data_IF_377642929543
#
_entry.id   IF_377642929543
#
_cell.length_a   1.000
_cell.length_b   1.000
_cell.length_c   1.000
_cell.angle_alpha   90.00
_cell.angle_beta   90.00
_cell.angle_gamma   90.00
#
_symmetry.space_group_name_H-M   'P 1'
#
loop_
_entity.id
_entity.type
_entity.pdbx_description
1 polymer ?
#
# COMPACT_ATOMS: atom_id res chain seq x y z
N UNK A 1 -16.04 -9.55 4.59
CA UNK A 1 -14.24 -8.09 4.80
C UNK A 1 -14.13 -8.66 5.84
N UNK A 2 -13.31 -8.71 6.78
CA UNK A 2 -13.00 -8.70 8.34
C UNK A 2 -12.79 -7.14 8.41
N UNK A 3 -13.00 -6.66 9.34
CA UNK A 3 -12.90 -5.11 10.06
C UNK A 3 -12.10 -5.22 11.46
N UNK A 4 -11.10 -4.88 11.49
CA UNK A 4 -10.24 -4.86 12.48
C UNK A 4 -9.43 -3.26 13.50
N UNK A 5 -10.05 -3.23 14.37
CA UNK A 5 -9.60 -2.00 15.07
C UNK A 5 -8.40 -2.51 16.21
N UNK A 6 -7.38 -1.72 15.50
CA UNK A 6 -5.57 -1.83 16.22
C UNK A 6 -6.22 -1.59 17.53
N UNK A 7 -5.26 -2.10 18.51
CA UNK A 7 -4.82 -2.00 19.71
C UNK A 7 -4.21 -0.92 19.79
N UNK A 8 -3.26 -0.09 19.04
CA UNK A 8 -3.01 1.49 18.91
C UNK A 8 -4.29 2.93 19.37
N UNK A 9 -5.97 2.26 18.41
CA UNK A 9 -6.82 2.93 18.39
C UNK A 9 -6.73 3.28 20.38
N UNK A 10 -6.37 2.60 20.68
CA UNK A 10 -6.98 2.60 22.54
C UNK A 10 -5.91 3.88 22.68
N UNK A 11 -4.55 4.19 22.42
CA UNK A 11 -3.99 5.18 22.50
C UNK A 11 -4.57 6.59 22.13
N UNK A 12 -4.92 6.54 21.08
CA UNK A 12 -5.93 7.68 20.75
C UNK A 12 -7.17 7.72 20.90
N UNK A 13 -7.95 7.06 21.77
CA UNK A 13 -8.70 7.18 22.50
C UNK A 13 -8.59 7.71 24.03
N UNK A 14 -7.39 7.32 24.32
CA UNK A 14 -6.53 8.29 25.98
C UNK A 14 -6.80 9.28 25.80
N UNK A 15 -5.99 9.37 24.00
CA UNK A 15 -5.27 11.07 23.98
C UNK A 15 -6.58 12.34 24.18
N UNK A 16 -7.76 11.53 23.04
CA UNK A 16 -9.07 12.07 22.83
C UNK A 16 -9.73 12.59 24.33
N UNK A 17 -9.83 11.32 25.12
CA UNK A 17 -10.23 11.83 26.47
C UNK A 17 -9.56 12.52 27.09
N UNK A 18 -8.03 12.22 27.41
CA UNK A 18 -7.41 13.77 28.14
C UNK A 18 -7.13 15.06 27.20
N UNK A 19 -7.66 15.17 26.30
CA UNK A 19 -7.66 16.64 25.51
C UNK A 19 -9.38 17.34 26.08
N UNK A 20 -10.49 16.40 25.77
CA UNK A 20 -12.11 17.22 25.64
C UNK A 20 -12.40 16.75 27.15
N UNK A 21 -12.02 15.83 27.75
CA UNK A 21 -12.85 15.77 29.23
C UNK A 21 -12.22 17.04 30.47
N UNK A 22 -11.50 17.42 30.56
CA UNK A 22 -11.33 18.34 31.22
C UNK A 22 -11.70 19.51 31.18
N UNK A 23 -12.01 19.96 29.43
CA UNK A 23 -13.18 20.81 28.82
C UNK A 23 -14.17 20.51 29.47
N UNK A 24 -14.95 19.73 28.97
CA UNK A 24 -16.65 19.25 29.64
C UNK A 24 -16.66 19.49 31.26
N UNK A 25 -15.40 18.96 31.81
CA UNK A 25 -15.30 18.76 33.28
C UNK A 25 -15.36 20.39 34.00
N UNK A 26 -15.21 20.91 33.01
CA UNK A 26 -14.88 22.91 33.47
C UNK A 26 -16.38 23.48 33.30
N UNK A 27 -16.82 22.93 31.95
CA UNK A 27 -17.97 23.67 31.34
C UNK A 27 -19.17 22.93 32.21
N UNK A 28 -19.46 21.47 32.63
CA UNK A 28 -20.25 20.99 32.99
C UNK A 28 -19.81 20.35 34.28
N UNK A 29 -19.48 20.86 35.82
CA UNK A 29 -19.27 20.64 37.02
C UNK A 29 -19.85 19.58 37.32
N UNK A 30 -21.82 19.50 36.71
CA UNK A 30 -22.19 18.69 37.60
C UNK A 30 -22.60 16.97 37.22
N UNK A 31 -21.53 17.09 36.12
CA UNK A 31 -21.12 15.84 35.80
C UNK A 31 -20.43 15.06 36.50
N UNK A 32 -18.73 16.31 37.33
CA UNK A 32 -18.10 15.21 37.65
C UNK A 32 -17.12 14.41 36.90
N UNK A 33 -16.84 13.10 37.43
CA UNK A 33 -16.07 11.95 36.86
C UNK A 33 -16.84 11.73 35.47
N UNK A 34 -18.04 11.57 35.62
CA UNK A 34 -18.74 11.52 33.86
C UNK A 34 -18.61 12.14 32.97
N UNK A 35 -17.31 13.79 33.23
CA UNK A 35 -16.99 14.35 31.88
C UNK A 35 -16.27 13.31 30.84
N UNK A 36 -15.54 12.84 31.54
CA UNK A 36 -14.24 11.35 31.31
C UNK A 36 -14.91 10.80 30.59
N UNK A 37 -16.22 9.81 30.81
CA UNK A 37 -17.11 9.15 30.17
C UNK A 37 -18.01 9.63 28.62
N UNK A 38 -18.14 11.28 28.94
CA UNK A 38 -18.46 11.89 27.52
C UNK A 38 -17.46 11.82 26.71
N UNK A 39 -15.78 12.32 27.23
CA UNK A 39 -15.19 12.48 26.91
C UNK A 39 -14.72 10.97 25.88
N UNK A 40 -15.38 9.87 26.41
CA UNK A 40 -14.98 8.12 25.72
C UNK A 40 -16.16 8.64 24.29
N UNK A 41 -17.21 9.05 24.84
CA UNK A 41 -17.93 9.14 23.43
C UNK A 41 -17.34 10.06 22.20
N UNK A 42 -17.12 10.87 22.60
CA UNK A 42 -16.07 11.70 21.39
C UNK A 42 -15.28 10.11 20.81
N UNK A 43 -14.55 9.50 21.72
CA UNK A 43 -13.67 8.85 20.74
C UNK A 43 -14.52 7.71 20.17
N UNK A 44 -15.26 7.30 20.41
CA UNK A 44 -16.20 6.46 19.65
C UNK A 44 -16.69 7.29 18.78
N UNK A 45 -17.19 8.26 18.43
CA UNK A 45 -17.76 9.35 17.41
C UNK A 45 -16.65 9.52 16.34
N UNK A 46 -15.20 9.49 17.24
CA UNK A 46 -14.45 9.48 16.15
C UNK A 46 -14.00 8.19 15.23
N UNK A 47 -13.69 6.81 15.81
CA UNK A 47 -13.98 5.54 15.30
C UNK A 47 -15.24 5.53 14.29
N UNK A 48 -16.57 5.70 14.49
CA UNK A 48 -17.12 5.54 13.88
C UNK A 48 -17.43 6.37 12.46
N UNK A 49 -16.70 7.64 12.62
CA UNK A 49 -16.38 8.33 11.17
C UNK A 49 -15.69 7.78 10.45
N UNK A 50 -13.88 7.52 11.19
CA UNK A 50 -12.87 6.28 10.69
C UNK A 50 -13.37 5.31 10.03
N UNK A 51 -14.02 4.33 10.47
CA UNK A 51 -14.53 3.23 9.96
C UNK A 51 -15.93 3.31 8.63
N UNK A 52 -16.74 4.11 9.22
CA UNK A 52 -17.40 4.85 7.77
C UNK A 52 -16.62 5.00 6.83
N UNK A 53 -15.88 5.85 6.81
CA UNK A 53 -14.93 6.36 5.94
C UNK A 53 -14.25 5.09 5.16
N UNK A 54 -13.68 4.36 5.86
CA UNK A 54 -12.49 2.77 5.44
C UNK A 54 -13.78 2.42 4.56
N UNK A 55 -15.12 1.89 5.29
CA UNK A 55 -15.96 1.40 4.68
C UNK A 55 -16.71 1.55 3.18
N UNK A 56 -16.43 2.72 2.93
CA UNK A 56 -17.01 3.75 1.82
C UNK A 56 -16.30 3.38 0.70
N UNK A 57 -14.59 3.45 1.42
CA UNK A 57 -13.25 2.87 0.33
C UNK A 57 -13.65 1.59 -0.30
N UNK A 58 -13.82 0.74 1.09
CA UNK A 58 -13.65 -0.81 0.29
C UNK A 58 -15.29 -1.38 -0.17
N UNK A 59 -15.82 -0.63 0.35
CA UNK A 59 -16.98 -1.22 -0.67
C UNK A 59 -17.40 -0.72 -2.41
N UNK A 60 -17.18 0.30 -2.54
CA UNK A 60 -15.92 1.28 -3.94
C UNK A 60 -15.45 0.14 -4.70
N UNK A 61 -14.28 0.15 -4.03
CA UNK A 61 -13.44 -0.98 -4.32
C UNK A 61 -14.04 -2.58 -4.95
N UNK A 62 -14.55 -2.61 -4.28
CA UNK A 62 -15.12 -3.99 -4.22
C UNK A 62 -16.42 -4.09 -5.62
N UNK A 63 -16.53 -2.78 -5.80
CA UNK A 63 -18.09 -2.50 -6.78
C UNK A 63 -16.76 -2.49 -7.85
N UNK A 64 -16.04 -1.64 -7.66
CA UNK A 64 -15.02 -1.58 -9.11
C UNK A 64 -14.52 -2.83 -9.60
N UNK A 65 -14.41 -4.18 -8.91
CA UNK A 65 -13.58 -5.05 -8.98
C UNK A 65 -12.17 -5.77 -8.42
N UNK A 66 -12.17 -4.78 -7.59
CA UNK A 66 -10.92 -5.16 -6.64
C UNK A 66 -10.77 -6.14 -5.70
N UNK A 67 -10.33 -6.72 -5.42
CA UNK A 67 -10.43 -7.91 -3.73
C UNK A 67 -9.78 -7.18 -2.75
N UNK A 68 -10.67 -6.95 -1.98
CA UNK A 68 -10.69 -5.94 -0.13
C UNK A 68 -9.84 -7.54 0.56
N UNK A 69 -8.95 -7.22 0.99
CA UNK A 69 -8.76 -7.88 1.97
C UNK A 69 -9.10 -7.74 3.28
N UNK A 70 -9.15 -6.26 4.13
CA UNK A 70 -8.96 -6.18 5.17
C UNK A 70 -9.37 -4.36 5.40
N UNK A 71 -10.33 -4.16 6.45
CA UNK A 71 -10.09 -2.66 6.62
C UNK A 71 -9.82 -2.32 7.90
N UNK A 72 -8.78 -1.61 8.15
CA UNK A 72 -8.37 -1.54 9.30
C UNK A 72 -8.08 -0.03 9.65
N UNK A 73 -8.86 0.23 11.32
CA UNK A 73 -8.33 1.56 12.06
C UNK A 73 -7.87 0.98 12.74
N UNK A 74 -6.82 2.26 12.91
CA UNK A 74 -5.85 2.70 14.06
C UNK A 74 -5.05 3.95 14.23
N UNK A 75 -3.97 3.84 15.26
CA UNK A 75 -3.62 5.52 15.46
C UNK A 75 -3.96 6.52 14.41
N UNK A 76 -3.31 5.98 13.23
CA UNK A 76 -3.08 6.98 12.05
C UNK A 76 -4.31 7.58 11.16
N UNK A 77 -5.47 6.88 11.49
CA UNK A 77 -6.72 7.10 10.95
C UNK A 77 -7.04 5.64 10.54
N UNK A 78 -7.69 5.34 8.76
CA UNK A 78 -8.11 4.26 8.90
C UNK A 78 -6.78 3.67 7.56
N UNK A 79 -7.00 2.26 6.92
CA UNK A 79 -6.89 2.13 5.63
C UNK A 79 -7.37 0.75 5.51
N UNK A 80 -7.83 0.94 3.93
CA UNK A 80 -8.39 -0.19 3.35
C UNK A 80 -7.55 -0.86 2.28
N UNK A 81 -7.19 -2.39 2.95
CA UNK A 81 -6.21 -3.38 1.95
C UNK A 81 -6.54 -3.74 0.99
N UNK A 82 -6.77 -3.40 -0.26
CA UNK A 82 -6.95 -4.14 -1.43
C UNK A 82 -6.05 -4.38 -2.54
N UNK A 83 -6.25 -5.54 -3.30
CA UNK A 83 -5.57 -5.71 -4.60
C UNK A 83 -5.62 -4.30 -5.74
N UNK A 84 -4.56 -3.68 -6.02
CA UNK A 84 -4.51 -2.58 -7.11
C UNK A 84 -4.39 -3.31 -8.32
N UNK A 85 -4.24 -4.08 -9.06
CA UNK A 85 -3.82 -5.19 -10.08
C UNK A 85 -4.05 -4.66 -11.30
N UNK A 86 -5.70 -4.20 -11.06
CA UNK A 86 -6.59 -4.00 -12.49
C UNK A 86 -7.38 -2.81 -12.21
N UNK A 87 -6.16 -1.35 -11.40
CA UNK A 87 -6.77 -0.27 -11.29
C UNK A 87 -6.68 0.23 -12.83
N UNK A 88 -8.13 1.74 -12.91
CA UNK A 88 -8.08 2.41 -13.48
C UNK A 88 -7.69 3.58 -13.18
N UNK A 89 -7.11 4.98 -13.79
CA UNK A 89 -7.66 6.48 -13.62
C UNK A 89 -8.93 6.77 -12.60
N UNK A 90 -10.18 6.19 -13.43
CA UNK A 90 -11.51 6.47 -13.02
C UNK A 90 -11.79 5.61 -11.88
N UNK A 91 -11.59 4.21 -11.62
CA UNK A 91 -11.46 3.71 -10.65
C UNK A 91 -10.76 4.04 -9.10
N UNK A 92 -9.57 4.71 -9.54
CA UNK A 92 -8.57 4.92 -8.59
C UNK A 92 -9.48 6.48 -8.43
N UNK A 93 -9.67 6.98 -8.98
CA UNK A 93 -10.68 8.57 -8.51
C UNK A 93 -11.64 8.07 -7.25
N UNK A 94 -12.59 6.98 -8.03
CA UNK A 94 -14.24 6.20 -7.50
C UNK A 94 -13.98 6.22 -6.43
N UNK A 95 -12.42 5.57 -5.95
CA UNK A 95 -12.53 4.85 -4.84
C UNK A 95 -11.93 5.96 -4.27
N UNK A 96 -11.06 6.86 -4.04
CA UNK A 96 -10.37 8.00 -3.50
C UNK A 96 -11.42 8.76 -3.20
N UNK A 97 -12.36 9.64 -3.58
CA UNK A 97 -13.76 10.57 -3.42
C UNK A 97 -14.84 10.04 -2.53
N UNK A 98 -14.60 8.72 -2.09
CA UNK A 98 -16.33 8.43 -1.89
C UNK A 98 -16.00 8.24 0.09
N UNK A 99 -14.63 8.30 0.31
CA UNK A 99 -14.15 8.14 1.82
C UNK A 99 -14.58 9.64 2.16
N UNK A 100 -13.60 10.60 1.84
CA UNK A 100 -14.21 12.00 1.90
C UNK A 100 -15.50 12.21 1.60
N UNK A 101 -16.50 12.13 0.86
CA UNK A 101 -17.90 11.86 0.55
C UNK A 101 -18.70 11.75 1.75
N UNK A 102 -18.37 10.09 2.23
CA UNK A 102 -18.84 9.85 3.63
C UNK A 102 -19.04 9.88 4.30
N UNK A 103 -18.20 11.23 5.17
CA UNK A 103 -17.77 11.91 6.07
C UNK A 103 -18.78 13.06 5.89
N UNK A 104 -18.72 14.03 4.69
CA UNK A 104 -19.22 14.97 4.35
C UNK A 104 -21.01 14.73 4.53
N UNK A 105 -21.43 13.61 4.57
CA UNK A 105 -22.89 13.32 4.23
C UNK A 105 -23.35 12.85 5.71
N UNK A 106 -22.38 11.86 6.12
CA UNK A 106 -22.38 11.85 7.79
C UNK A 106 -22.60 13.50 8.58
N UNK A 107 -21.66 14.04 8.74
CA UNK A 107 -21.38 15.56 8.95
C UNK A 107 -22.89 16.37 8.43
N UNK A 108 -23.15 16.33 7.14
CA UNK A 108 -24.39 17.15 7.19
C UNK A 108 -25.50 16.92 7.87
N UNK A 109 -25.96 15.06 7.82
CA UNK A 109 -27.07 14.79 8.51
C UNK A 109 -26.74 14.82 10.44
N UNK A 110 -25.74 14.94 10.72
CA UNK A 110 -25.83 15.43 11.83
C UNK A 110 -25.93 16.46 12.20
N UNK A 111 -25.32 17.40 11.45
CA UNK A 111 -26.04 19.29 11.28
C UNK A 111 -27.43 19.17 11.38
N UNK A 112 -28.07 18.47 10.05
CA UNK A 112 -29.34 18.57 10.34
C UNK A 112 -30.28 18.16 11.30
N UNK A 113 -30.05 17.38 12.00
CA UNK A 113 -30.34 16.31 13.16
C UNK A 113 -29.87 17.32 14.29
N UNK A 114 -29.21 17.69 14.46
CA UNK A 114 -28.68 18.87 15.23
C UNK A 114 -29.23 19.74 16.54
N UNK A 115 -30.06 20.69 15.75
CA UNK A 115 -31.25 21.23 16.14
C UNK A 115 -32.46 20.92 17.06
N UNK A 116 -33.13 19.52 16.64
CA UNK A 116 -33.61 18.74 17.60
C UNK A 116 -33.37 17.38 18.29
N UNK A 117 -31.44 18.27 18.67
CA UNK A 117 -31.22 17.45 19.74
C UNK A 117 -31.81 17.93 21.21
N UNK A 118 -32.07 17.11 22.10
CA UNK A 118 -32.13 17.80 23.65
C UNK A 118 -30.66 18.50 24.08
N UNK A 119 -31.10 19.69 24.74
CA UNK A 119 -29.88 20.70 25.03
C UNK A 119 -28.64 19.66 26.00
N UNK A 120 -27.24 20.41 25.85
CA UNK A 120 -26.45 19.61 27.07
C UNK A 120 -25.52 18.86 26.33
N UNK A 121 -25.21 17.55 26.60
CA UNK A 121 -24.21 16.52 26.45
C UNK A 121 -24.70 15.96 25.15
N UNK A 122 -26.20 16.09 24.79
CA UNK A 122 -26.56 14.90 23.27
C UNK A 122 -26.56 16.08 22.41
N UNK A 123 -26.73 17.31 22.51
CA UNK A 123 -26.49 18.46 21.82
C UNK A 123 -24.80 18.79 21.22
N UNK A 124 -24.21 18.84 22.16
CA UNK A 124 -22.77 18.88 22.22
C UNK A 124 -22.17 17.57 21.42
N UNK A 125 -22.07 16.55 21.56
CA UNK A 125 -21.59 15.34 20.61
C UNK A 125 -22.33 15.28 19.75
N UNK A 126 -23.58 15.38 18.85
CA UNK A 126 -24.22 15.78 17.68
C UNK A 126 -23.43 16.66 17.03
N UNK A 127 -23.01 17.71 17.87
CA UNK A 127 -22.47 18.83 17.12
C UNK A 127 -20.57 18.49 16.73
N UNK A 128 -20.15 18.71 17.52
CA UNK A 128 -18.92 17.99 17.59
C UNK A 128 -18.79 16.91 16.64
N UNK A 129 -19.46 15.34 16.44
CA UNK A 129 -19.32 14.86 15.34
C UNK A 129 -19.75 14.80 14.22
N UNK A 130 -20.81 16.29 14.11
CA UNK A 130 -20.97 16.55 12.48
C UNK A 130 -20.12 17.60 12.16
N UNK A 131 -19.03 18.43 13.09
CA UNK A 131 -17.65 19.30 12.69
C UNK A 131 -16.69 18.35 12.23
N UNK A 132 -16.48 16.91 13.33
CA UNK A 132 -15.17 16.34 13.21
C UNK A 132 -15.49 15.41 11.71
N UNK A 133 -16.96 15.25 11.16
CA UNK A 133 -17.00 14.23 9.99
C UNK A 133 -16.70 15.52 8.59
N UNK A 134 -17.59 16.44 8.72
CA UNK A 134 -17.07 17.95 7.41
C UNK A 134 -15.71 18.27 7.45
N UNK A 135 -15.16 17.84 8.99
CA UNK A 135 -13.40 18.27 8.87
C UNK A 135 -12.75 17.22 8.36
N UNK A 136 -13.00 16.14 8.72
CA UNK A 136 -12.37 15.04 7.83
C UNK A 136 -12.44 14.92 6.49
N UNK A 137 -13.51 15.09 6.20
CA UNK A 137 -13.89 14.93 4.68
C UNK A 137 -12.86 16.57 4.11
N UNK A 138 -12.89 17.53 4.50
CA UNK A 138 -12.01 18.74 4.09
C UNK A 138 -10.66 18.56 3.81
N UNK A 139 -9.85 17.63 5.06
CA UNK A 139 -8.90 17.77 5.27
C UNK A 139 -8.43 16.73 4.32
N UNK A 140 -9.18 15.83 4.36
CA UNK A 140 -9.09 14.40 2.92
C UNK A 140 -8.81 14.81 1.30
N UNK A 141 -10.01 15.62 1.18
CA UNK A 141 -9.48 16.34 0.18
C UNK A 141 -8.46 16.81 0.21
N UNK A 142 -7.56 17.70 0.35
CA UNK A 142 -6.30 18.27 0.24
C UNK A 142 -5.52 17.72 -0.57
N UNK A 143 -5.08 18.28 -2.27
CA UNK A 143 -4.72 17.65 -3.16
C UNK A 143 -3.40 17.16 -2.58
N UNK A 144 -2.92 16.60 -1.97
CA UNK A 144 -1.46 15.97 -1.47
C UNK A 144 -1.47 14.58 -0.98
N UNK A 145 -1.00 13.64 -1.33
CA UNK A 145 -0.51 12.30 -0.78
C UNK A 145 0.04 12.64 0.64
N UNK A 146 -0.32 11.83 1.46
CA UNK A 146 -1.06 10.46 1.98
C UNK A 146 -2.49 10.80 2.01
N UNK A 147 -3.40 11.79 1.63
CA UNK A 147 -4.33 12.12 1.64
C UNK A 147 -5.58 11.65 0.52
N UNK A 148 -6.39 11.79 0.67
CA UNK A 148 -7.53 11.02 -0.67
C UNK A 148 -7.47 11.94 -2.01
N UNK A 149 -7.09 13.19 -1.41
CA UNK A 149 -7.11 14.60 -2.26
C UNK A 149 -6.09 14.44 -3.03
N UNK A 150 -4.93 13.33 -2.74
CA UNK A 150 -3.77 12.94 -3.46
C UNK A 150 -4.00 12.15 -3.90
N UNK A 151 -4.63 11.55 -3.80
CA UNK A 151 -4.85 10.26 -4.33
C UNK A 151 -5.81 10.38 -5.96
N UNK A 152 -6.96 11.41 -6.01
CA UNK A 152 -7.18 12.00 -6.73
C UNK A 152 -6.11 12.86 -7.55
N UNK A 153 -5.33 14.07 -7.28
CA UNK A 153 -4.28 14.16 -7.71
C UNK A 153 -3.54 12.57 -8.89
N UNK A 154 -3.28 11.75 -8.08
CA UNK A 154 -2.48 11.19 -8.84
C UNK A 154 -3.25 10.12 -9.93
N UNK A 155 -4.59 10.05 -10.09
CA UNK A 155 -5.41 9.69 -10.68
C UNK A 155 -5.69 10.62 -11.86
N UNK A 156 -5.96 11.62 -11.36
CA UNK A 156 -5.90 13.15 -13.07
C UNK A 156 -4.72 13.07 -13.42
N UNK A 157 -3.36 12.82 -12.93
CA UNK A 157 -2.19 12.98 -13.62
C UNK A 157 -1.93 11.53 -14.57
N UNK A 158 -2.63 10.67 -13.86
CA UNK A 158 -2.29 9.07 -14.47
C UNK A 158 -3.23 9.03 -15.74
N UNK A 159 -4.49 9.58 -15.53
CA UNK A 159 -5.45 9.80 -16.88
C UNK A 159 -4.53 10.89 -17.60
N UNK A 160 -4.07 11.79 -17.82
CA UNK A 160 -3.49 12.94 -18.70
C UNK A 160 -2.04 12.02 -19.45
N UNK A 161 -1.29 11.51 -18.59
CA UNK A 161 -0.02 11.37 -18.85
C UNK A 161 -0.01 9.27 -19.55
N UNK A 162 -0.86 8.95 -19.28
CA UNK A 162 -0.76 7.45 -19.06
C UNK A 162 0.11 6.92 -17.88
N UNK A 163 0.21 7.34 -17.01
CA UNK A 163 1.61 7.06 -16.12
C UNK A 163 1.55 7.20 -14.36
N UNK A 164 0.78 6.00 -13.77
CA UNK A 164 0.67 6.06 -12.69
C UNK A 164 1.58 6.71 -11.95
N UNK A 165 2.84 6.17 -12.06
CA UNK A 165 4.00 6.06 -11.05
C UNK A 165 4.24 8.01 -11.34
N UNK A 166 4.42 8.65 -12.16
CA UNK A 166 4.49 10.27 -12.64
C UNK A 166 3.09 10.76 -11.66
N UNK A 167 1.73 9.92 -11.57
CA UNK A 167 0.77 11.11 -10.39
C UNK A 167 1.45 10.41 -9.86
N UNK A 168 1.93 9.38 -9.27
CA UNK A 168 2.04 9.15 -7.46
C UNK A 168 3.49 10.48 -7.06
N UNK A 169 4.41 10.77 -8.04
CA UNK A 169 5.04 11.85 -7.69
C UNK A 169 4.33 13.01 -7.40
N UNK A 170 3.83 13.25 -8.31
CA UNK A 170 3.34 14.27 -8.61
C UNK A 170 2.22 14.99 -7.37
N UNK A 171 2.07 13.43 -6.89
CA UNK A 171 0.76 13.84 -6.42
C UNK A 171 1.22 14.18 -4.59
N UNK A 172 2.45 13.36 -4.21
CA UNK A 172 3.87 13.15 -3.01
C UNK A 172 4.25 15.32 -3.27
N UNK A 173 4.66 15.46 -4.29
CA UNK A 173 5.18 16.87 -5.00
C UNK A 173 3.97 17.88 -3.91
N UNK A 174 2.75 17.32 -4.66
CA UNK A 174 1.26 18.39 -4.19
C UNK A 174 1.74 17.93 -2.48
N UNK A 175 1.68 16.97 -1.90
CA UNK A 175 1.40 16.58 -0.25
C UNK A 175 2.81 17.47 0.18
N UNK A 176 3.86 17.76 -0.34
CA UNK A 176 5.17 18.69 0.58
C UNK A 176 4.49 19.96 0.21
N UNK A 177 3.47 20.56 -1.09
CA UNK A 177 3.23 22.13 -0.82
C UNK A 177 2.12 22.22 -0.11
N UNK A 178 1.24 21.19 0.00
CA UNK A 178 0.22 21.47 1.65
C UNK A 178 0.86 21.70 2.87
N UNK A 179 2.21 20.89 3.04
CA UNK A 179 2.75 21.05 4.31
C UNK A 179 3.35 22.62 4.23
N UNK A 180 3.59 22.76 3.38
CA UNK A 180 4.21 24.31 3.17
C UNK A 180 3.46 25.71 3.88
N UNK A 181 2.24 25.29 2.96
CA UNK A 181 1.30 26.23 2.89
C UNK A 181 0.69 26.01 4.47
N UNK A 182 0.22 25.09 5.28
CA UNK A 182 -0.25 24.34 6.50
C UNK A 182 0.72 24.82 7.51
N UNK A 183 2.06 25.41 7.67
CA UNK A 183 3.61 26.02 8.32
C UNK A 183 2.84 27.22 8.08
N UNK A 184 3.40 27.62 7.07
CA UNK A 184 2.76 29.31 6.94
C UNK A 184 1.81 29.79 7.57
N UNK A 185 0.76 29.02 7.36
CA UNK A 185 -1.29 29.35 7.82
C UNK A 185 -0.72 29.46 9.42
N UNK A 186 -0.22 28.43 10.09
CA UNK A 186 -0.58 27.82 11.33
C UNK A 186 0.40 28.63 12.37
N UNK A 187 1.88 28.90 11.79
CA UNK A 187 3.09 29.81 12.39
C UNK A 187 3.32 30.93 11.89
N UNK A 188 3.47 30.81 10.54
CA UNK A 188 4.29 32.03 9.81
C UNK A 188 3.03 33.00 9.71
N UNK A 189 2.30 33.04 9.55
CA UNK A 189 1.40 34.75 9.49
C UNK A 189 1.06 34.79 10.99
N UNK A 190 0.91 34.34 12.00
CA UNK A 190 0.54 34.54 13.17
C UNK A 190 2.20 35.44 13.46
N UNK A 191 3.05 34.60 13.28
CA UNK A 191 4.35 35.49 13.66
C UNK A 191 4.66 36.86 12.67
N UNK A 192 4.39 36.87 11.48
CA UNK A 192 4.69 38.12 10.85
C UNK A 192 3.60 39.23 11.25
N UNK A 193 2.00 38.49 11.77
CA UNK A 193 1.10 39.89 12.59
C UNK A 193 1.26 40.30 14.02
N UNK A 194 2.27 39.78 14.43
CA UNK A 194 3.23 39.59 15.81
C UNK A 194 3.01 39.14 16.75
N UNK A 195 1.62 37.95 16.75
CA UNK A 195 1.02 36.85 17.43
C UNK A 195 2.13 36.14 17.93
N UNK A 196 1.73 35.44 19.03
CA UNK A 196 2.60 34.31 19.01
C UNK A 196 1.90 33.06 19.49
N UNK A 197 1.96 32.44 18.44
CA UNK A 197 1.42 30.73 18.48
C UNK A 197 1.33 30.16 19.94
N UNK A 198 0.12 29.56 20.20
CA UNK A 198 0.19 29.07 21.30
C UNK A 198 1.36 27.37 21.22
N UNK A 199 1.65 26.85 21.97
CA UNK A 199 2.19 26.11 22.44
C UNK A 199 1.47 24.77 22.16
N UNK A 200 0.43 24.65 22.32
CA UNK A 200 -0.60 23.54 21.92
C UNK A 200 -0.55 23.40 20.37
N UNK A 201 -0.75 24.85 19.44
CA UNK A 201 -0.79 24.45 17.88
C UNK A 201 0.46 24.63 17.32
N UNK A 202 1.68 24.94 17.75
CA UNK A 202 2.87 24.39 17.66
C UNK A 202 2.80 23.29 17.53
N UNK A 203 2.89 22.42 18.56
CA UNK A 203 2.92 21.03 18.56
C UNK A 203 2.64 20.38 17.71
N UNK A 204 1.23 20.87 17.40
CA UNK A 204 0.09 19.99 16.45
C UNK A 204 0.68 20.32 15.41
N UNK A 205 0.64 21.42 15.12
CA UNK A 205 1.02 21.64 13.36
C UNK A 205 2.13 20.83 13.00
N UNK A 206 3.41 20.79 13.55
CA UNK A 206 4.87 20.11 13.75
C UNK A 206 3.87 18.62 13.58
N UNK A 207 3.64 18.07 14.55
CA UNK A 207 3.47 16.75 14.14
C UNK A 207 2.29 16.28 12.79
N UNK A 208 1.31 16.77 12.64
CA UNK A 208 0.93 16.81 11.19
C UNK A 208 1.54 16.76 10.25
N UNK A 209 2.22 18.09 10.40
CA UNK A 209 3.64 18.58 9.01
C UNK A 209 4.58 17.43 8.45
N UNK A 210 4.88 16.82 9.83
CA UNK A 210 5.47 15.85 9.99
C UNK A 210 5.21 14.30 9.44
N UNK A 211 3.71 13.88 9.97
CA UNK A 211 3.42 12.70 9.28
C UNK A 211 2.86 12.83 7.83
N UNK A 212 2.64 14.01 7.82
CA UNK A 212 1.85 14.46 6.16
C UNK A 212 3.71 14.58 4.95
N UNK A 213 4.68 15.05 5.48
CA UNK A 213 5.71 15.14 4.97
C UNK A 213 6.52 13.68 4.65
N UNK A 214 6.46 13.01 5.63
CA UNK A 214 6.94 11.33 5.74
C UNK A 214 5.81 10.33 4.47
N UNK A 215 4.54 10.58 4.59
CA UNK A 215 3.97 10.34 3.75
C UNK A 215 4.37 10.88 1.99
N UNK A 216 4.41 11.72 1.83
CA UNK A 216 4.59 12.90 0.96
C UNK A 216 5.93 12.10 0.21
N UNK A 217 7.03 12.30 1.37
CA UNK A 217 8.34 11.06 0.89
C UNK A 217 8.00 10.20 0.32
N UNK A 218 7.62 9.28 1.26
CA UNK A 218 6.99 7.89 1.07
C UNK A 218 6.89 7.53 -0.46
N UNK A 219 5.62 8.64 -0.48
CA UNK A 219 4.93 8.77 -2.25
C UNK A 219 5.63 8.91 -3.38
N UNK A 220 6.31 9.66 -3.29
CA UNK A 220 7.39 10.02 -4.24
C UNK A 220 8.37 9.17 -4.56
N UNK A 221 9.08 7.99 -3.12
CA UNK A 221 10.06 7.22 -3.19
C UNK A 221 9.54 5.73 -3.99
N UNK A 222 8.45 5.63 -3.70
CA UNK A 222 7.75 4.75 -4.25
C UNK A 222 7.32 4.96 -5.85
N UNK A 223 6.43 6.18 -6.44
CA UNK A 223 6.73 6.71 -7.47
C UNK A 223 7.50 6.58 -8.27
N UNK A 224 8.56 6.79 -8.23
CA UNK A 224 10.35 6.72 -8.61
C UNK A 224 10.70 5.23 -8.92
N UNK A 225 10.53 4.27 -7.82
CA UNK A 225 10.81 3.11 -7.53
C UNK A 225 9.56 2.15 -8.92
N UNK A 226 8.47 2.18 -8.72
CA UNK A 226 7.62 1.86 -9.72
C UNK A 226 7.96 2.76 -11.14
N UNK A 227 8.29 4.11 -11.61
CA UNK A 227 8.89 4.90 -12.64
C UNK A 227 10.04 3.99 -13.57
N UNK A 228 11.09 3.78 -12.33
CA UNK A 228 12.17 2.43 -12.42
C UNK A 228 11.37 1.31 -13.44
N UNK A 229 10.84 0.47 -12.53
CA UNK A 229 9.94 -0.87 -13.05
C UNK A 229 9.53 -0.55 -14.93
N UNK A 230 8.87 -0.01 -14.57
CA UNK A 230 8.09 0.52 -16.31
C UNK A 230 8.85 0.84 -16.88
N UNK A 231 9.97 1.28 -16.93
CA UNK A 231 11.06 1.35 -18.10
C UNK A 231 12.17 -0.18 -18.13
N UNK A 232 11.92 -1.29 -17.81
CA UNK A 232 12.31 -2.66 -17.70
C UNK A 232 11.95 -3.41 -18.92
N UNK A 233 12.58 -3.48 -19.62
CA UNK A 233 11.48 -4.86 -20.60
C UNK A 233 11.38 -6.40 -20.18
N UNK A 234 10.33 -6.97 -19.54
CA UNK A 234 10.42 -8.05 -18.84
C UNK A 234 11.05 -9.03 -19.69
N UNK A 235 11.03 -9.04 -21.23
CA UNK A 235 11.79 -9.64 -21.83
C UNK A 235 13.65 -9.81 -21.52
N UNK A 236 14.43 -9.01 -21.43
CA UNK A 236 15.39 -8.83 -20.91
C UNK A 236 16.07 -9.24 -19.76
N UNK A 237 15.28 -9.79 -18.49
CA UNK A 237 15.30 -10.62 -17.51
C UNK A 237 14.85 -11.93 -17.28
N UNK A 238 14.00 -12.10 -18.70
CA UNK A 238 13.20 -13.52 -18.59
C UNK A 238 14.38 -14.22 -19.40
N UNK A 239 14.95 -15.38 -18.92
CA UNK A 239 15.67 -16.36 -19.77
C UNK A 239 15.12 -17.24 -20.05
N UNK A 240 15.04 -17.69 -21.21
CA UNK A 240 14.29 -19.02 -21.40
C UNK A 240 14.21 -20.20 -20.83
N UNK A 241 13.43 -20.82 -20.66
CA UNK A 241 13.90 -22.10 -19.66
C UNK A 241 13.13 -23.26 -20.57
N UNK A 242 13.79 -24.65 -20.11
CA UNK A 242 13.93 -25.68 -20.52
C UNK A 242 13.08 -26.78 -19.52
N UNK A 243 11.71 -27.02 -19.64
CA UNK A 243 10.98 -27.96 -18.99
C UNK A 243 12.33 -29.82 -19.19
N UNK A 244 12.26 -30.27 -18.11
CA UNK A 244 12.91 -31.08 -17.90
C UNK A 244 11.84 -32.15 -17.26
N UNK A 245 11.65 -33.16 -17.67
CA UNK A 245 10.97 -34.38 -17.21
C UNK A 245 11.43 -34.27 -15.46
N UNK A 246 10.72 -34.62 -14.42
CA UNK A 246 10.99 -35.34 -12.86
C UNK A 246 11.57 -36.72 -12.89
N UNK A 247 11.13 -37.95 -13.94
CA UNK A 247 11.40 -38.98 -14.21
C UNK A 247 12.50 -38.66 -15.02
N UNK A 248 13.42 -37.92 -15.61
CA UNK A 248 14.46 -38.12 -16.88
C UNK A 248 15.46 -38.34 -15.66
N UNK A 249 16.65 -38.92 -16.87
CA UNK A 249 17.93 -39.49 -16.08
C UNK A 249 18.58 -38.01 -16.66
N UNK A 250 19.90 -38.26 -15.66
CA UNK A 250 21.03 -37.00 -16.23
C UNK A 250 21.54 -37.06 -17.75
N UNK A 251 21.94 -38.07 -18.08
CA UNK A 251 22.25 -38.05 -19.66
C UNK A 251 21.41 -37.60 -20.69
N UNK A 252 19.94 -37.78 -19.96
CA UNK A 252 19.24 -37.02 -21.23
C UNK A 252 18.86 -35.38 -20.81
N UNK A 253 19.51 -35.00 -19.97
CA UNK A 253 19.78 -33.26 -19.97
C UNK A 253 21.21 -32.88 -19.72
N UNK A 254 21.23 -32.54 -21.55
CA UNK A 254 22.45 -31.71 -21.52
C UNK A 254 22.44 -30.38 -20.85
N UNK A 255 23.76 -29.95 -19.69
CA UNK A 255 23.62 -28.76 -19.11
C UNK A 255 24.30 -27.61 -19.86
N UNK A 256 24.48 -28.18 -21.01
CA UNK A 256 25.47 -27.11 -21.84
C UNK A 256 24.46 -26.96 -23.11
N UNK A 257 23.37 -27.52 -23.63
CA UNK A 257 22.81 -27.42 -24.28
C UNK A 257 22.29 -25.72 -24.97
N UNK A 258 22.44 -25.51 -25.70
CA UNK A 258 22.27 -23.63 -25.86
C UNK A 258 21.06 -23.06 -25.58
N UNK A 259 20.21 -23.69 -24.94
CA UNK A 259 18.73 -23.11 -24.92
C UNK A 259 18.11 -23.27 -23.72
N UNK A 260 18.11 -22.28 -22.83
CA UNK A 260 17.95 -22.42 -21.43
C UNK A 260 17.97 -22.64 -20.44
N UNK A 261 17.36 -22.46 -19.01
CA UNK A 261 17.86 -22.98 -17.84
C UNK A 261 17.04 -23.97 -17.61
N UNK A 262 17.42 -25.35 -17.28
CA UNK A 262 16.71 -26.40 -17.33
C UNK A 262 15.72 -26.99 -16.00
N UNK A 263 14.71 -26.69 -15.91
CA UNK A 263 13.42 -26.56 -15.04
C UNK A 263 13.02 -27.81 -14.59
N UNK A 264 13.13 -28.34 -13.69
CA UNK A 264 12.47 -29.98 -13.12
C UNK A 264 10.95 -29.41 -13.08
N UNK A 265 10.07 -29.99 -14.27
CA UNK A 265 8.60 -29.97 -14.16
C UNK A 265 8.03 -31.22 -13.98
N UNK A 266 6.70 -31.60 -12.84
CA UNK A 266 5.87 -32.56 -12.67
C UNK A 266 5.50 -32.97 -14.03
N UNK A 267 4.32 -34.05 -14.36
CA UNK A 267 3.67 -34.70 -14.87
C UNK A 267 2.51 -33.64 -15.47
N UNK A 268 1.95 -32.85 -14.78
CA UNK A 268 1.64 -31.74 -15.26
C UNK A 268 2.15 -30.29 -15.83
N UNK A 269 3.50 -30.91 -16.16
CA UNK A 269 3.90 -29.10 -16.48
C UNK A 269 4.61 -28.18 -15.85
N UNK A 270 4.14 -28.45 -14.42
CA UNK A 270 4.04 -27.31 -13.48
C UNK A 270 5.96 -27.22 -12.68
N UNK A 271 6.13 -26.26 -12.87
CA UNK A 271 7.81 -25.90 -12.71
C UNK A 271 7.85 -26.28 -10.78
N UNK A 272 8.93 -27.57 -10.79
CA UNK A 272 9.33 -27.54 -9.24
C UNK A 272 10.40 -27.59 -8.76
N UNK A 273 11.22 -27.21 -9.43
CA UNK A 273 12.50 -27.13 -9.14
C UNK A 273 13.56 -27.12 -10.20
N UNK A 274 15.33 -26.09 -9.61
CA UNK A 274 15.90 -25.83 -10.71
C UNK A 274 17.14 -26.99 -10.81
N UNK A 275 17.37 -26.98 -11.62
CA UNK A 275 18.55 -27.97 -12.03
C UNK A 275 20.28 -27.53 -12.18
N UNK A 276 20.79 -27.65 -11.32
CA UNK A 276 22.11 -26.87 -11.23
C UNK A 276 23.32 -27.45 -12.06
N UNK A 277 24.21 -26.79 -12.97
CA UNK A 277 25.17 -27.51 -13.41
C UNK A 277 26.22 -28.45 -12.48
N UNK A 278 26.52 -27.68 -11.14
CA UNK A 278 27.39 -27.91 -10.37
C UNK A 278 26.74 -29.32 -9.36
N UNK A 279 25.47 -29.46 -9.42
CA UNK A 279 24.53 -30.39 -8.76
C UNK A 279 24.56 -31.63 -9.71
N UNK A 280 24.76 -31.75 -11.35
CA UNK A 280 25.31 -32.57 -11.92
C UNK A 280 26.48 -32.74 -11.66
N UNK A 281 27.51 -32.20 -12.17
CA UNK A 281 28.70 -32.64 -12.09
C UNK A 281 29.36 -33.39 -11.01
N UNK A 282 28.56 -33.05 -9.78
CA UNK A 282 28.75 -33.58 -8.52
C UNK A 282 28.42 -35.23 -8.48
N UNK A 283 27.89 -35.63 -9.24
CA UNK A 283 27.32 -37.11 -9.67
C UNK A 283 28.33 -37.85 -10.55
N UNK A 284 29.22 -39.11 -9.77
CA UNK A 284 30.33 -39.92 -10.33
C UNK A 284 29.60 -40.12 -11.54
N UNK A 285 30.48 -40.34 -13.07
CA UNK A 285 30.27 -40.51 -14.25
C UNK A 285 29.27 -41.98 -14.66
N UNK A 286 29.92 -43.07 -14.17
CA UNK A 286 29.26 -44.72 -13.55
C UNK A 286 28.05 -44.05 -13.14
N UNK A 287 27.53 -43.40 -12.29
CA UNK A 287 26.23 -43.14 -11.52
C UNK A 287 25.32 -42.37 -12.72
N UNK A 288 25.42 -41.82 -13.43
CA UNK A 288 24.75 -40.52 -14.03
C UNK A 288 23.55 -41.22 -15.00
N UNK A 289 23.84 -42.31 -15.85
CA UNK A 289 23.43 -43.27 -16.36
C UNK A 289 21.61 -43.61 -15.59
N UNK A 290 22.17 -44.13 -14.41
CA UNK A 290 20.63 -44.69 -13.74
C UNK A 290 20.50 -43.48 -12.35
N UNK A 291 20.81 -42.01 -12.27
CA UNK A 291 20.54 -41.11 -11.51
C UNK A 291 19.43 -40.18 -11.83
N UNK A 292 18.54 -40.18 -11.24
CA UNK A 292 17.16 -39.48 -12.06
C UNK A 292 17.11 -37.84 -11.39
N UNK A 293 16.93 -37.05 -12.23
CA UNK A 293 16.78 -36.06 -12.23
C UNK A 293 16.15 -35.32 -10.54
N UNK A 294 15.07 -36.04 -10.25
CA UNK A 294 14.92 -35.84 -8.89
C UNK A 294 15.58 -36.10 -7.67
N UNK A 295 16.67 -36.57 -7.97
CA UNK A 295 17.56 -37.17 -7.25
C UNK A 295 18.83 -35.86 -6.63
N UNK A 296 18.49 -35.23 -7.81
CA UNK A 296 19.80 -33.78 -7.78
C UNK A 296 19.54 -32.20 -7.84
N UNK A 297 17.68 -32.36 -8.04
CA UNK A 297 17.35 -31.28 -8.21
C UNK A 297 17.10 -30.05 -7.15
N UNK A 298 17.32 -29.31 -7.12
CA UNK A 298 16.90 -28.24 -5.76
C UNK A 298 15.34 -27.62 -5.64
N UNK A 299 14.74 -28.42 -4.94
CA UNK A 299 13.24 -27.97 -5.20
C UNK A 299 13.30 -26.93 -4.32
N UNK A 300 11.93 -25.69 -5.24
CA UNK A 300 11.60 -24.84 -4.66
C UNK A 300 10.26 -24.14 -3.98
N UNK A 301 9.95 -23.83 -3.42
CA UNK A 301 8.78 -23.36 -2.75
C UNK A 301 8.15 -23.33 -3.57
N UNK A 302 6.71 -23.25 -3.23
CA UNK A 302 5.55 -23.36 -4.44
C UNK A 302 5.76 -21.80 -4.77
N UNK A 303 5.33 -20.90 -4.03
CA UNK A 303 5.44 -19.64 -4.29
C UNK A 303 6.44 -18.68 -5.62
N UNK A 304 7.31 -19.71 -5.77
CA UNK A 304 8.64 -19.60 -6.51
C UNK A 304 7.88 -19.24 -7.89
N UNK A 305 6.77 -19.80 -8.75
CA UNK A 305 6.39 -19.85 -9.90
C UNK A 305 5.44 -18.21 -10.19
N UNK A 306 5.96 -17.48 -10.85
CA UNK A 306 5.05 -16.39 -11.18
C UNK A 306 3.90 -16.59 -12.69
N UNK A 307 2.57 -16.43 -12.66
CA UNK A 307 2.45 -16.19 -13.40
C UNK A 307 2.48 -14.74 -14.23
N UNK A 308 2.98 -14.91 -15.70
CA UNK A 308 2.71 -13.25 -16.43
C UNK A 308 1.24 -13.48 -16.86
N UNK A 309 0.79 -11.60 -16.80
CA UNK A 309 -0.36 -11.59 -17.51
C UNK A 309 -0.29 -10.91 -18.60
N UNK A 310 0.65 -10.13 -18.89
CA UNK A 310 0.82 -9.60 -20.25
C UNK A 310 1.05 -8.17 -20.34
N UNK A 311 0.93 -7.71 -18.98
CA UNK A 311 1.28 -6.04 -18.67
C UNK A 311 2.80 -6.05 -17.92
N UNK A 312 3.40 -5.47 -19.04
CA UNK A 312 4.87 -5.42 -18.54
C UNK A 312 5.07 -4.47 -17.08
N UNK A 313 4.61 -4.20 -16.78
CA UNK A 313 4.53 -3.15 -15.47
C UNK A 313 3.68 -3.92 -13.74
N UNK A 314 2.88 -4.81 -14.51
CA UNK A 314 2.33 -5.65 -13.44
C UNK A 314 3.29 -6.98 -13.47
N UNK A 315 3.74 -8.02 -14.62
CA UNK A 315 4.42 -8.33 -14.68
C UNK A 315 6.35 -8.45 -13.33
N UNK A 316 6.36 -7.34 -13.96
CA UNK A 316 7.44 -6.79 -13.21
C UNK A 316 7.04 -6.46 -11.73
N UNK A 317 6.23 -6.17 -11.19
CA UNK A 317 5.86 -5.90 -9.47
C UNK A 317 5.36 -7.21 -9.22
N UNK A 318 5.13 -8.20 -9.93
CA UNK A 318 4.62 -9.42 -9.59
C UNK A 318 5.84 -10.29 -9.31
N UNK A 319 7.22 -10.11 -10.31
CA UNK A 319 7.99 -10.54 -10.14
C UNK A 319 9.11 -10.18 -8.54
N UNK A 320 9.01 -8.55 -8.41
CA UNK A 320 10.09 -8.29 -7.33
C UNK A 320 9.38 -8.45 -6.24
N UNK A 321 8.01 -8.62 -5.91
CA UNK A 321 7.49 -8.78 -4.69
C UNK A 321 7.29 -10.19 -4.35
N UNK A 322 7.24 -11.30 -5.38
CA UNK A 322 7.76 -12.56 -5.43
C UNK A 322 9.27 -12.90 -4.22
N UNK A 323 10.13 -11.92 -4.88
CA UNK A 323 11.44 -11.83 -4.73
C UNK A 323 11.96 -11.98 -3.18
N UNK A 324 10.86 -10.91 -2.71
CA UNK A 324 10.82 -10.54 -1.50
C UNK A 324 9.60 -11.38 -0.46
N UNK A 325 8.97 -12.06 -0.70
CA UNK A 325 8.20 -12.84 0.07
C UNK A 325 8.81 -13.86 0.02
N UNK A 326 9.66 -14.30 -0.81
CA UNK A 326 10.10 -15.75 -0.58
C UNK A 326 11.21 -15.82 -0.37
N UNK A 327 12.26 -14.17 -0.89
CA UNK A 327 13.98 -14.43 -0.69
C UNK A 327 14.57 -15.88 -1.46
N UNK A 328 13.56 -16.24 -2.76
CA UNK A 328 14.23 -16.77 -3.54
C UNK A 328 15.23 -16.01 -4.54
N UNK A 329 16.44 -16.99 -4.96
CA UNK A 329 17.42 -16.65 -5.73
C UNK A 329 16.74 -16.45 -7.36
N UNK A 330 15.52 -17.54 -7.66
CA UNK A 330 15.53 -17.74 -8.88
C UNK A 330 13.80 -17.32 -8.93
N UNK A 331 13.07 -17.57 -9.67
CA UNK A 331 11.58 -17.48 -9.65
C UNK A 331 11.11 -17.97 -11.34
N UNK A 332 10.95 -19.14 -11.52
CA UNK A 332 10.44 -19.33 -12.97
C UNK A 332 9.01 -18.83 -12.89
N UNK A 333 8.73 -18.39 -14.57
CA UNK A 333 7.59 -17.63 -14.79
C UNK A 333 6.97 -18.18 -16.26
N UNK A 334 5.56 -18.58 -15.81
CA UNK A 334 4.36 -18.94 -17.03
C UNK A 334 3.87 -18.01 -17.56
N UNK A 335 3.44 -18.22 -18.84
CA UNK A 335 2.21 -17.57 -19.52
C UNK A 335 1.36 -18.76 -19.69
N UNK A 336 0.47 -18.73 -19.17
CA UNK A 336 -0.96 -19.32 -19.45
C UNK A 336 -1.32 -20.53 -19.11
N UNK A 337 -0.25 -20.53 -17.78
CA UNK A 337 -0.02 -22.03 -17.46
C UNK A 337 1.54 -23.24 -17.41
N UNK A 338 1.87 -22.61 -18.99
CA UNK A 338 3.03 -22.63 -19.60
C UNK A 338 4.47 -22.35 -19.41
N UNK A 339 5.39 -23.09 -18.66
CA UNK A 339 6.79 -22.69 -18.38
C UNK A 339 7.21 -21.37 -19.40
N UNK A 340 7.54 -20.32 -19.53
CA UNK A 340 7.74 -19.50 -20.08
C UNK A 340 9.59 -18.88 -20.29
N UNK A 341 9.89 -19.22 -18.58
CA UNK A 341 11.43 -18.81 -18.70
C UNK A 341 11.43 -18.78 -16.91
N UNK A 342 12.68 -18.47 -16.50
CA UNK A 342 13.72 -18.05 -15.63
C UNK A 342 13.81 -16.51 -15.24
N UNK A 343 13.74 -16.40 -14.17
CA UNK A 343 14.10 -15.04 -13.49
C UNK A 343 15.12 -14.97 -12.33
N UNK A 344 16.49 -14.40 -12.29
CA UNK A 344 16.91 -14.51 -11.42
C UNK A 344 17.00 -13.16 -10.67
N UNK A 345 17.54 -13.06 -9.10
CA UNK A 345 17.05 -11.82 -8.49
C UNK A 345 18.28 -11.07 -8.55
N UNK A 346 19.90 -11.61 -9.30
CA UNK A 346 20.99 -11.26 -9.46
C UNK A 346 20.63 -10.34 -10.56
N UNK A 347 20.27 -10.55 -12.04
CA UNK A 347 20.09 -10.17 -13.33
C UNK A 347 18.95 -8.94 -13.05
N UNK A 348 17.85 -9.35 -12.33
CA UNK A 348 16.71 -8.42 -11.98
C UNK A 348 17.19 -7.18 -11.55
N UNK A 349 18.29 -7.25 -10.62
CA UNK A 349 19.36 -6.30 -9.81
C UNK A 349 20.04 -5.70 -10.69
N UNK A 350 20.36 -5.94 -11.64
CA UNK A 350 21.89 -5.23 -12.54
C UNK A 350 20.77 -4.44 -13.68
N UNK A 351 19.92 -5.38 -13.99
CA UNK A 351 19.04 -4.45 -15.15
C UNK A 351 18.67 -3.05 -14.11
N UNK A 352 18.01 -3.25 -13.07
CA UNK A 352 17.74 -2.25 -12.56
C UNK A 352 18.83 -1.23 -12.02
N UNK A 353 19.90 -1.84 -11.59
CA UNK A 353 21.20 -0.64 -11.83
C UNK A 353 21.30 -0.39 -12.89
N UNK A 354 21.48 -0.93 -13.99
CA UNK A 354 21.72 0.01 -15.32
C UNK A 354 20.84 0.91 -15.29
N UNK A 355 19.49 0.69 -15.42
CA UNK A 355 18.28 2.12 -16.00
C UNK A 355 18.89 2.99 -14.56
N UNK A 356 19.09 3.09 -13.63
CA UNK A 356 19.56 3.84 -12.38
C UNK A 356 20.83 4.76 -12.88
N UNK A 357 21.87 4.00 -13.34
CA UNK A 357 22.80 4.85 -13.78
C UNK A 357 23.97 4.23 -12.86
N UNK A 358 23.77 3.20 -11.94
CA UNK A 358 24.38 2.96 -10.55
C UNK A 358 25.55 1.38 -11.50
N UNK A 359 26.76 1.43 -10.85
CA UNK A 359 27.68 0.30 -11.28
C UNK A 359 26.64 -0.75 -10.67
N UNK A 360 27.26 -2.23 -11.87
CA UNK A 360 27.09 -3.30 -10.55
C UNK A 360 27.14 -3.59 -9.61
N UNK A 361 26.56 -4.15 -8.81
CA UNK A 361 26.53 -4.64 -6.98
C UNK A 361 27.74 -5.40 -7.76
N UNK A 362 29.01 -6.02 -6.75
CA UNK A 362 29.66 -7.45 -6.73
C UNK A 362 29.09 -8.82 -6.71
#
# INVERSE_FOLDING_TARGET
MPVYVGSSWLILAVVVIALVGPGIAADRPDLGALAYGVGALYAVGLLVAVLVHEAAHAVVARGVGHRVHAVVADIWGGHTTYDPSRGTPGSAAAIAVVGPLSNLVLGLLAWGVHPFAPEGVPSGLLGAFAFVNVLLAAFNLLPGLPLDGGQLVEAAVWRLTGSRPRGRVVAGWCGRAVVVVVVVWAIGLPLLSGARPDLFRVVWTVLICAFLWQGATAAIAAGQSLGVLARLDPARVIRPARAVSERAVLPDVDPQAAHGVPVVVDALGRPLALLSAAAMDGVPAELRERTPVSAVMARQPSEWVVPLEGDPEEDLIALVRTFQDTRASHLAVTRGGVLAGVVSVHELGAALDEIQGRPPRP
#
